data_IF_329420602278
#
_entry.id   IF_329420602278
#
_cell.length_a   1.000
_cell.length_b   1.000
_cell.length_c   1.000
_cell.angle_alpha   90.00
_cell.angle_beta   90.00
_cell.angle_gamma   90.00
#
_symmetry.space_group_name_H-M   'P 1'
#
loop_
_entity.id
_entity.type
_entity.pdbx_description
1 polymer ?
#
# COMPACT_ATOMS: atom_id res chain seq x y z
N UNK A 1 -37.30 -16.77 -12.85
CA UNK A 1 -36.76 -16.57 -11.85
C UNK A 1 -35.62 -16.20 -11.52
N UNK A 2 -36.30 -14.33 -11.05
CA UNK A 2 -34.69 -13.77 -10.44
C UNK A 2 -33.70 -14.11 -9.43
N UNK A 3 -32.63 -14.16 -9.67
CA UNK A 3 -31.38 -14.64 -8.78
C UNK A 3 -31.42 -13.29 -8.24
N UNK A 4 -31.63 -13.17 -6.89
CA UNK A 4 -31.13 -11.50 -6.26
C UNK A 4 -29.62 -12.03 -6.27
N UNK A 5 -28.83 -11.03 -7.08
CA UNK A 5 -27.45 -10.92 -7.32
C UNK A 5 -27.60 -9.92 -5.51
N UNK A 6 -26.75 -10.22 -4.62
CA UNK A 6 -26.02 -9.67 -3.93
C UNK A 6 -24.78 -8.65 -4.20
N UNK A 7 -24.99 -7.66 -5.10
CA UNK A 7 -23.78 -6.91 -4.76
C UNK A 7 -23.38 -6.91 -4.14
N UNK A 8 -21.77 -7.29 -3.72
CA UNK A 8 -21.04 -7.11 -2.63
C UNK A 8 -20.27 -5.87 -2.82
N UNK A 9 -20.24 -4.97 -2.61
CA UNK A 9 -19.76 -3.78 -2.88
C UNK A 9 -18.89 -3.52 -1.91
N UNK A 10 -17.64 -3.90 -2.54
CA UNK A 10 -16.49 -3.77 -0.87
C UNK A 10 -16.20 -2.23 -0.62
N UNK A 11 -16.54 -1.49 0.38
CA UNK A 11 -16.89 -0.39 0.68
C UNK A 11 -15.89 -0.80 1.83
N UNK A 12 -14.95 -0.38 2.27
CA UNK A 12 -13.89 -0.12 3.23
C UNK A 12 -14.06 1.25 3.70
N UNK A 13 -15.22 1.52 4.51
CA UNK A 13 -15.72 2.33 5.42
C UNK A 13 -14.76 2.37 6.23
N UNK A 14 -13.72 3.47 6.36
CA UNK A 14 -12.58 3.86 7.52
C UNK A 14 -13.66 4.60 8.34
N UNK A 15 -14.05 3.75 8.88
CA UNK A 15 -14.61 5.13 10.23
C UNK A 15 -13.38 5.04 11.02
N UNK A 16 -13.41 6.52 11.11
CA UNK A 16 -12.34 7.28 12.32
C UNK A 16 -13.18 7.62 13.69
N UNK A 17 -13.12 6.39 14.13
CA UNK A 17 -14.06 6.63 15.38
C UNK A 17 -13.26 7.63 16.39
N UNK A 18 -13.33 8.90 16.30
CA UNK A 18 -12.85 10.07 17.37
C UNK A 18 -13.31 9.60 18.42
N UNK A 19 -12.56 8.76 19.32
CA UNK A 19 -12.51 8.30 20.69
C UNK A 19 -12.94 9.64 21.93
N UNK A 20 -14.27 9.97 21.76
CA UNK A 20 -14.59 10.83 22.86
C UNK A 20 -15.57 10.05 23.86
N UNK A 21 -15.40 10.29 25.28
CA UNK A 21 -15.90 9.23 26.03
C UNK A 21 -17.36 9.22 26.84
N UNK A 22 -17.31 8.32 27.35
CA UNK A 22 -18.82 8.13 28.10
C UNK A 22 -19.45 9.12 28.68
N UNK A 23 -20.96 8.13 28.20
CA UNK A 23 -22.07 9.51 29.33
C UNK A 23 -23.41 8.27 28.95
N UNK A 24 -23.76 7.60 29.61
CA UNK A 24 -24.87 7.14 30.01
C UNK A 24 -26.15 8.03 30.25
N UNK A 25 -27.30 8.16 29.52
CA UNK A 25 -28.50 8.69 29.76
C UNK A 25 -29.23 9.06 29.13
N UNK A 26 -30.57 8.28 29.67
CA UNK A 26 -32.04 8.59 28.65
C UNK A 26 -32.20 9.44 28.47
N UNK A 27 -33.88 9.63 27.79
CA UNK A 27 -34.31 10.30 27.24
C UNK A 27 -34.99 11.19 28.55
N UNK A 28 -34.60 12.75 27.92
CA UNK A 28 -35.53 13.90 29.15
C UNK A 28 -35.86 14.94 28.08
N UNK A 29 -37.52 15.18 29.04
CA UNK A 29 -38.04 16.28 27.98
C UNK A 29 -37.41 17.82 27.98
N UNK A 30 -37.69 18.05 26.86
CA UNK A 30 -37.82 19.54 26.99
C UNK A 30 -38.18 20.65 28.43
N UNK A 31 -37.22 21.11 28.86
CA UNK A 31 -37.58 22.86 29.69
C UNK A 31 -36.51 23.91 29.71
N UNK A 32 -37.75 25.02 29.63
CA UNK A 32 -37.20 25.96 29.14
C UNK A 32 -36.01 26.94 29.65
N UNK A 33 -35.82 28.15 29.01
CA UNK A 33 -34.04 28.53 29.34
C UNK A 33 -34.81 29.38 31.16
N UNK A 34 -34.44 29.37 32.20
CA UNK A 34 -34.08 30.58 33.13
C UNK A 34 -33.06 31.66 32.87
N UNK A 35 -33.15 32.97 32.88
CA UNK A 35 -32.18 33.65 33.42
C UNK A 35 -31.06 33.72 34.19
N UNK A 36 -30.26 33.71 33.91
CA UNK A 36 -28.76 33.33 34.84
C UNK A 36 -28.05 35.33 35.24
N UNK A 37 -27.93 34.98 37.13
CA UNK A 37 -27.73 36.06 37.43
C UNK A 37 -26.36 37.00 36.87
N UNK A 38 -26.17 37.92 36.62
CA UNK A 38 -25.25 38.67 36.11
C UNK A 38 -24.18 39.19 37.58
N UNK A 39 -22.95 38.15 37.28
CA UNK A 39 -21.78 38.01 38.17
C UNK A 39 -20.65 39.46 38.04
N UNK A 40 -21.25 40.79 38.89
CA UNK A 40 -19.87 41.45 39.27
C UNK A 40 -18.55 41.29 39.41
N UNK A 41 -17.54 41.84 38.64
CA UNK A 41 -16.41 41.42 38.40
C UNK A 41 -15.50 41.42 39.54
N UNK A 42 -15.13 40.93 39.98
CA UNK A 42 -14.02 41.65 41.57
C UNK A 42 -12.84 41.49 41.63
N UNK A 43 -11.93 42.69 41.25
CA UNK A 43 -10.25 42.96 41.12
C UNK A 43 -9.96 41.94 41.89
N UNK A 44 -8.97 41.57 41.49
CA UNK A 44 -8.00 40.27 42.18
C UNK A 44 -6.84 41.77 42.71
N UNK A 45 -6.60 41.32 44.40
CA UNK A 45 -5.00 42.30 44.81
C UNK A 45 -3.94 41.76 43.95
N UNK A 46 -2.82 42.45 44.54
CA UNK A 46 -2.06 42.88 43.47
C UNK A 46 -1.01 41.55 44.03
N UNK A 47 0.00 41.11 43.05
CA UNK A 47 0.78 39.83 42.92
C UNK A 47 1.63 40.20 43.56
N UNK A 48 2.36 39.37 44.82
CA UNK A 48 3.80 39.63 45.66
C UNK A 48 5.01 39.03 44.68
N UNK A 49 5.81 39.58 44.08
CA UNK A 49 6.77 39.50 43.18
C UNK A 49 7.56 38.30 44.41
N UNK A 50 7.44 37.00 43.52
CA UNK A 50 8.63 35.51 44.66
C UNK A 50 10.16 36.09 43.49
N UNK A 51 11.14 36.49 44.37
CA UNK A 51 12.68 36.19 43.40
C UNK A 51 12.69 35.08 42.45
N UNK A 52 12.71 35.51 41.30
CA UNK A 52 13.24 34.47 40.18
C UNK A 52 14.85 34.03 40.84
N UNK A 53 14.45 32.88 40.56
CA UNK A 53 15.88 31.77 41.37
C UNK A 53 15.96 31.23 39.26
N UNK A 54 17.67 31.97 38.96
CA UNK A 54 17.74 32.12 38.23
C UNK A 54 18.27 30.32 37.68
N UNK A 55 17.93 29.57 36.49
CA UNK A 55 18.04 28.33 35.96
C UNK A 55 19.83 28.05 36.19
N UNK A 56 19.86 27.05 36.78
CA UNK A 56 21.28 26.67 36.67
C UNK A 56 21.57 25.63 35.45
N UNK A 57 22.48 26.41 34.31
CA UNK A 57 22.72 25.60 33.25
C UNK A 57 22.62 24.05 33.47
N UNK A 58 21.52 23.11 32.96
CA UNK A 58 22.27 21.72 32.81
C UNK A 58 23.50 21.43 31.81
N UNK A 59 24.01 20.28 32.26
CA UNK A 59 24.94 19.82 31.50
C UNK A 59 24.10 19.30 30.21
N UNK A 60 25.17 19.78 29.29
CA UNK A 60 24.96 19.11 27.75
C UNK A 60 25.24 18.17 27.51
N UNK A 61 24.08 17.37 27.23
CA UNK A 61 24.35 16.06 26.58
C UNK A 61 25.78 15.81 25.90
N UNK A 62 26.34 15.24 26.00
CA UNK A 62 27.44 14.90 24.89
C UNK A 62 26.99 14.06 23.51
N UNK A 63 26.93 14.48 22.38
CA UNK A 63 26.62 13.92 21.22
C UNK A 63 26.21 12.30 21.40
N UNK A 64 25.47 11.31 21.61
CA UNK A 64 25.87 10.03 21.07
C UNK A 64 25.96 9.37 19.51
N UNK A 65 27.03 9.14 19.63
CA UNK A 65 27.58 8.59 18.77
C UNK A 65 26.72 7.53 17.83
N UNK A 66 26.06 7.74 17.04
CA UNK A 66 25.02 7.12 16.06
C UNK A 66 25.86 5.51 15.68
N UNK A 67 25.43 4.72 16.23
CA UNK A 67 26.56 3.82 15.60
C UNK A 67 26.72 4.10 13.89
N UNK A 68 27.78 3.52 13.50
CA UNK A 68 28.31 3.47 12.02
C UNK A 68 26.90 2.70 11.37
N UNK A 69 26.36 3.06 10.11
CA UNK A 69 25.39 1.38 9.25
C UNK A 69 26.69 0.10 9.74
N UNK A 70 25.95 -0.90 9.38
CA UNK A 70 26.94 -2.18 10.02
C UNK A 70 27.32 -2.17 8.16
N UNK A 71 28.20 -2.94 7.47
CA UNK A 71 28.72 -2.57 5.94
C UNK A 71 27.76 -3.70 5.24
N UNK A 72 26.57 -2.93 4.36
CA UNK A 72 26.09 -4.10 3.81
C UNK A 72 26.87 -5.13 2.99
N UNK A 73 26.26 -6.68 3.07
CA UNK A 73 27.17 -7.37 2.04
C UNK A 73 27.49 -6.95 0.90
N UNK A 74 28.78 -7.15 0.42
CA UNK A 74 29.07 -6.82 -1.21
C UNK A 74 28.72 -7.47 -1.77
N UNK A 75 28.28 -7.18 -2.83
CA UNK A 75 27.77 -8.25 -4.23
C UNK A 75 28.76 -9.38 -4.66
N UNK A 76 28.11 -10.23 -4.97
CA UNK A 76 29.25 -11.22 -5.66
C UNK A 76 29.66 -11.16 -6.92
N UNK A 77 29.20 -10.25 -7.45
CA UNK A 77 29.52 -9.85 -8.86
C UNK A 77 28.25 -10.88 -9.67
N UNK A 78 27.50 -11.40 -9.48
CA UNK A 78 26.14 -12.36 -10.21
C UNK A 78 24.79 -11.24 -9.28
N UNK A 79 24.48 -10.92 -10.88
CA UNK A 79 23.06 -10.04 -10.29
C UNK A 79 21.89 -11.15 -10.15
N UNK A 80 21.10 -11.64 -9.28
CA UNK A 80 20.12 -12.91 -8.76
C UNK A 80 18.95 -11.84 -8.87
N UNK A 81 17.39 -12.49 -9.44
CA UNK A 81 16.66 -11.63 -8.58
C UNK A 81 15.82 -12.83 -7.66
N UNK A 82 15.33 -12.12 -6.65
CA UNK A 82 15.14 -12.81 -5.14
C UNK A 82 13.12 -11.56 -5.07
N UNK A 83 12.50 -13.25 -5.32
CA UNK A 83 10.98 -12.04 -5.08
C UNK A 83 10.27 -12.68 -3.84
N UNK A 84 9.27 -12.16 -3.82
CA UNK A 84 8.25 -12.74 -2.31
C UNK A 84 6.95 -11.90 -3.53
N UNK A 85 5.65 -13.26 -3.18
CA UNK A 85 4.68 -12.79 -3.95
C UNK A 85 3.65 -13.36 -2.89
N UNK A 86 2.88 -12.35 -2.47
CA UNK A 86 2.17 -12.25 -1.24
C UNK A 86 0.61 -11.76 -1.84
N UNK A 87 -0.26 -12.67 -1.65
CA UNK A 87 -1.79 -12.67 -1.65
C UNK A 87 -2.73 -13.47 -0.79
N UNK A 88 -3.59 -12.33 -0.88
CA UNK A 88 -4.88 -12.77 0.77
C UNK A 88 -6.22 -13.03 -0.42
N UNK A 89 -6.98 -13.96 -0.04
CA UNK A 89 -8.01 -13.84 -1.19
C UNK A 89 -9.08 -14.05 0.38
N UNK A 90 -9.04 -14.65 1.18
CA UNK A 90 -9.77 -15.03 2.58
C UNK A 90 -9.86 -14.23 3.64
N UNK A 91 -11.08 -13.51 3.82
CA UNK A 91 -10.50 -12.88 5.22
C UNK A 91 -11.83 -12.96 6.18
N UNK A 92 -12.25 -14.02 6.72
CA UNK A 92 -13.76 -14.42 7.16
C UNK A 92 -13.39 -14.14 8.82
N UNK A 93 -11.97 -13.86 9.13
CA UNK A 93 -11.70 -13.63 10.30
C UNK A 93 -11.48 -12.30 10.83
N UNK A 94 -11.73 -11.53 9.80
CA UNK A 94 -11.44 -9.74 9.57
C UNK A 94 -12.94 -9.40 9.13
N UNK A 95 -13.62 -10.22 9.55
CA UNK A 95 -15.25 -9.50 8.53
C UNK A 95 -15.28 -8.66 7.43
N UNK A 96 -13.95 -9.02 6.47
CA UNK A 96 -14.21 -8.19 5.32
C UNK A 96 -14.87 -9.44 3.97
N UNK A 97 -15.11 -9.19 3.41
CA UNK A 97 -15.44 -9.67 2.04
C UNK A 97 -14.32 -10.38 1.90
N UNK A 98 -14.59 -11.81 1.13
CA UNK A 98 -13.78 -12.76 0.27
C UNK A 98 -13.46 -12.40 -0.87
N UNK A 99 -12.09 -12.35 -1.68
CA UNK A 99 -12.05 -12.18 -3.35
C UNK A 99 -11.29 -13.47 -3.49
N UNK A 100 -12.49 -14.41 -4.03
CA UNK A 100 -11.82 -15.46 -4.23
C UNK A 100 -11.51 -15.98 -5.30
N UNK A 101 -10.35 -15.12 -6.26
CA UNK A 101 -9.67 -15.04 -7.14
C UNK A 101 -8.49 -16.20 -7.54
N UNK A 102 -8.48 -17.13 -6.44
CA UNK A 102 -7.63 -18.29 -6.58
C UNK A 102 -6.18 -18.15 -6.96
N UNK A 103 -5.86 -17.07 -6.25
CA UNK A 103 -4.28 -16.25 -6.12
C UNK A 103 -3.37 -16.18 -7.41
N UNK A 104 -4.77 -15.76 -8.36
CA UNK A 104 -4.33 -15.53 -9.86
C UNK A 104 -3.05 -14.56 -9.56
N UNK A 105 -3.38 -13.27 -9.17
CA UNK A 105 -2.13 -12.25 -9.50
C UNK A 105 -1.25 -12.67 -8.97
N UNK A 106 -0.76 -13.56 -8.20
CA UNK A 106 0.67 -13.57 -7.69
C UNK A 106 0.99 -14.51 -8.71
N UNK A 107 0.38 -15.86 -9.52
CA UNK A 107 0.41 -16.57 -10.09
C UNK A 107 0.82 -15.75 -11.66
N UNK A 108 0.24 -14.84 -11.75
CA UNK A 108 0.19 -14.48 -13.33
C UNK A 108 1.66 -13.23 -13.12
N UNK A 109 2.06 -12.54 -11.89
CA UNK A 109 3.48 -12.51 -11.76
C UNK A 109 4.87 -13.04 -11.23
N UNK A 110 4.38 -14.57 -10.89
CA UNK A 110 5.21 -15.54 -10.84
C UNK A 110 5.59 -16.15 -11.90
N UNK A 111 4.84 -16.15 -13.27
CA UNK A 111 4.96 -16.64 -14.25
C UNK A 111 6.05 -15.48 -15.22
N UNK A 112 5.36 -14.58 -14.93
CA UNK A 112 6.28 -13.27 -15.81
C UNK A 112 8.07 -13.24 -15.68
N UNK A 113 8.21 -13.44 -13.86
CA UNK A 113 9.32 -13.45 -13.77
C UNK A 113 9.85 -14.66 -14.16
N UNK A 114 9.27 -15.60 -13.72
CA UNK A 114 9.97 -17.00 -14.93
C UNK A 114 10.16 -16.89 -16.45
N UNK A 115 9.34 -16.10 -17.23
CA UNK A 115 9.32 -15.65 -18.80
C UNK A 115 10.90 -14.55 -18.58
N UNK A 116 10.89 -14.25 -17.25
CA UNK A 116 12.25 -12.64 -17.52
C UNK A 116 13.43 -13.62 -16.81
N UNK A 117 13.39 -14.77 -16.76
CA UNK A 117 14.59 -15.96 -16.32
C UNK A 117 14.96 -15.84 -14.85
N UNK A 118 14.34 -15.77 -14.36
CA UNK A 118 14.31 -15.70 -12.69
C UNK A 118 14.35 -17.41 -12.45
N UNK A 119 15.26 -17.70 -11.33
CA UNK A 119 15.44 -19.06 -11.14
C UNK A 119 13.73 -19.47 -10.18
N UNK A 120 13.48 -20.90 -10.66
CA UNK A 120 11.92 -21.15 -9.48
C UNK A 120 12.46 -21.06 -7.89
N UNK A 121 13.40 -20.88 -7.35
CA UNK A 121 14.51 -21.38 -6.12
C UNK A 121 13.78 -20.02 -5.73
N UNK A 122 14.00 -18.72 -6.30
CA UNK A 122 14.59 -17.82 -5.79
C UNK A 122 12.93 -16.84 -5.93
N UNK A 123 12.13 -17.47 -6.29
CA UNK A 123 10.65 -16.80 -6.38
C UNK A 123 9.97 -17.70 -4.72
N UNK A 124 9.39 -17.05 -3.95
CA UNK A 124 8.72 -17.28 -2.97
C UNK A 124 7.06 -16.65 -2.89
N UNK A 125 6.44 -17.67 -3.26
CA UNK A 125 4.83 -17.49 -2.99
C UNK A 125 4.06 -17.71 -1.53
N UNK A 126 3.66 -16.67 -0.88
CA UNK A 126 2.76 -16.69 0.27
C UNK A 126 1.25 -16.26 -0.20
N UNK A 127 0.85 -17.50 0.07
CA UNK A 127 -0.76 -17.57 -0.03
C UNK A 127 -1.51 -17.35 1.27
N UNK A 128 -2.73 -16.59 1.65
CA UNK A 128 -3.49 -16.75 3.10
C UNK A 128 -2.63 -16.06 4.05
N UNK A 129 -1.77 -15.29 3.28
CA UNK A 129 -0.80 -14.38 4.51
C UNK A 129 -1.20 -13.96 5.91
N UNK A 130 -0.11 -14.08 7.01
CA UNK A 130 -0.16 -12.76 8.18
C UNK A 130 0.71 -12.02 8.21
N UNK A 131 0.91 -11.14 9.23
CA UNK A 131 2.41 -10.31 9.58
C UNK A 131 3.68 -11.43 9.72
N UNK A 132 3.28 -12.74 10.14
CA UNK A 132 4.43 -13.67 10.80
C UNK A 132 4.85 -14.38 9.33
N UNK A 133 3.81 -15.04 8.59
CA UNK A 133 4.53 -15.15 6.95
C UNK A 133 5.23 -14.25 6.47
N UNK A 134 4.64 -12.84 6.10
CA UNK A 134 5.53 -11.91 5.24
C UNK A 134 6.71 -11.08 5.84
N UNK A 135 6.73 -11.88 7.41
CA UNK A 135 8.03 -11.55 8.07
C UNK A 135 8.99 -12.72 7.46
N UNK A 136 8.96 -13.78 8.11
CA UNK A 136 9.08 -14.66 7.55
C UNK A 136 10.32 -14.80 6.23
N UNK A 137 8.96 -14.06 5.47
CA UNK A 137 9.13 -14.46 3.77
C UNK A 137 9.95 -13.24 3.38
N UNK A 138 10.30 -12.18 4.24
CA UNK A 138 11.39 -11.05 3.80
C UNK A 138 12.35 -11.45 4.37
N UNK A 139 12.33 -11.85 5.49
CA UNK A 139 13.58 -12.40 6.39
C UNK A 139 14.79 -13.44 5.34
N UNK A 140 13.83 -14.19 4.82
CA UNK A 140 14.63 -15.12 3.39
C UNK A 140 15.21 -14.24 2.62
N UNK A 141 14.31 -13.30 2.07
CA UNK A 141 14.80 -12.71 0.65
C UNK A 141 16.12 -12.15 1.38
N UNK A 142 16.04 -11.24 2.73
CA UNK A 142 17.53 -10.51 3.18
C UNK A 142 18.24 -11.60 3.48
N UNK A 143 18.23 -13.14 3.60
CA UNK A 143 18.86 -13.80 4.12
C UNK A 143 19.75 -14.80 2.89
N UNK A 144 19.29 -14.38 1.68
CA UNK A 144 19.78 -14.59 0.30
C UNK A 144 20.64 -13.77 -0.72
N UNK A 145 19.28 -12.72 -0.51
CA UNK A 145 20.01 -11.18 -1.87
C UNK A 145 21.14 -10.89 -1.20
N UNK A 146 21.99 -9.99 -1.94
CA UNK A 146 23.23 -9.35 -1.59
C UNK A 146 22.94 -7.87 -2.68
N UNK A 147 24.12 -7.02 -2.84
CA UNK A 147 23.71 -5.76 -2.74
C UNK A 147 23.92 -5.35 -4.35
N UNK A 148 24.45 -6.49 -5.32
CA UNK A 148 23.90 -6.30 -6.69
C UNK A 148 22.67 -6.86 -7.17
N UNK A 149 22.10 -8.00 -6.62
CA UNK A 149 20.58 -8.37 -6.73
C UNK A 149 19.60 -7.36 -6.65
N UNK A 150 18.19 -8.09 -7.42
CA UNK A 150 16.97 -7.38 -7.79
C UNK A 150 16.35 -8.10 -6.66
N UNK A 151 15.92 -7.34 -5.69
CA UNK A 151 14.68 -7.84 -4.71
C UNK A 151 13.80 -6.90 -5.30
N UNK A 152 12.18 -8.15 -5.15
CA UNK A 152 10.98 -7.62 -5.53
C UNK A 152 10.23 -8.17 -4.54
N UNK A 153 9.18 -7.46 -4.54
CA UNK A 153 8.12 -7.69 -3.52
C UNK A 153 6.72 -7.51 -4.30
N UNK A 154 5.82 -8.45 -4.55
CA UNK A 154 4.06 -7.90 -4.89
C UNK A 154 3.15 -8.52 -4.13
N UNK A 155 2.04 -7.80 -3.51
CA UNK A 155 1.49 -8.04 -2.32
C UNK A 155 -0.03 -7.40 -3.21
N UNK A 156 -0.63 -8.29 -3.06
CA UNK A 156 -2.25 -8.15 -3.52
C UNK A 156 -3.24 -9.03 -2.36
N UNK A 157 -3.98 -7.57 -1.77
CA UNK A 157 -4.82 -8.23 -0.54
C UNK A 157 -5.39 -6.69 -0.45
N UNK A 158 -6.77 -6.78 0.43
CA UNK A 158 -7.44 -5.96 0.98
C UNK A 158 -6.75 -4.85 1.36
N UNK A 159 -6.55 -3.61 1.14
CA UNK A 159 -6.22 -2.21 1.90
C UNK A 159 -6.16 -2.42 3.62
N UNK A 160 -7.70 -2.75 4.30
CA UNK A 160 -7.90 -2.50 5.71
C UNK A 160 -7.04 -3.90 6.14
N UNK A 161 -6.45 -4.78 5.48
CA UNK A 161 -6.10 -6.15 6.15
C UNK A 161 -4.70 -5.54 5.92
N UNK A 162 -4.38 -4.84 5.23
CA UNK A 162 -2.45 -4.23 5.23
C UNK A 162 -2.65 -3.90 6.82
N UNK A 163 -3.47 -3.02 6.98
CA UNK A 163 -3.72 -1.84 8.32
C UNK A 163 -4.04 -2.55 9.28
N UNK A 164 -5.01 -3.37 9.54
CA UNK A 164 -5.42 -4.26 10.74
C UNK A 164 -4.59 -5.24 11.40
N UNK A 165 -4.48 -6.06 9.82
CA UNK A 165 -3.48 -7.45 10.31
C UNK A 165 -2.48 -7.55 9.99
N UNK A 166 -1.78 -6.79 9.18
CA UNK A 166 -0.59 -6.75 8.90
C UNK A 166 0.07 -5.69 9.97
N UNK A 167 -0.19 -4.40 9.79
CA UNK A 167 0.16 -3.47 10.53
C UNK A 167 1.56 -2.73 9.56
N UNK A 168 1.35 -2.91 8.48
CA UNK A 168 2.08 -3.16 7.50
C UNK A 168 3.42 -1.32 7.73
N UNK A 169 2.22 -0.48 8.38
CA UNK A 169 3.05 1.19 7.73
C UNK A 169 4.04 1.04 9.18
N UNK A 170 3.93 -0.06 10.06
CA UNK A 170 4.91 -0.18 11.15
C UNK A 170 5.85 -1.11 11.25
N UNK A 171 5.40 -2.36 10.87
CA UNK A 171 6.25 -3.43 10.20
C UNK A 171 6.46 -3.30 9.44
N UNK A 172 6.71 -2.92 8.38
CA UNK A 172 7.33 -3.24 6.97
C UNK A 172 8.26 -2.49 6.68
N UNK A 173 8.33 -1.07 7.10
CA UNK A 173 9.77 -0.08 6.69
C UNK A 173 10.76 -0.71 7.00
N UNK A 174 10.98 -0.70 8.76
CA UNK A 174 12.56 -1.24 9.12
C UNK A 174 12.69 -2.16 8.48
N UNK A 175 11.53 -3.40 7.56
CA UNK A 175 12.51 -4.56 7.11
C UNK A 175 12.82 -4.38 6.19
N UNK A 176 12.11 -3.60 5.54
CA UNK A 176 12.38 -3.06 4.05
C UNK A 176 13.43 -2.60 3.76
N UNK A 177 14.02 -1.31 4.91
CA UNK A 177 15.12 -0.76 4.74
C UNK A 177 16.30 -1.29 5.21
N UNK A 178 16.40 -2.84 5.47
CA UNK A 178 17.06 -3.57 5.98
C UNK A 178 17.63 -4.77 5.03
N UNK A 179 16.95 -4.63 3.76
CA UNK A 179 17.39 -5.60 2.64
C UNK A 179 18.77 -5.08 2.35
N UNK A 180 19.59 -5.76 1.85
CA UNK A 180 21.13 -5.80 1.14
C UNK A 180 20.98 -5.33 0.19
N UNK A 181 20.32 -5.83 -1.20
CA UNK A 181 19.88 -5.03 -1.86
C UNK A 181 20.10 -3.37 -2.62
N UNK A 182 20.77 -3.29 -3.69
CA UNK A 182 20.87 -1.63 -4.44
C UNK A 182 19.26 -1.44 -5.08
N UNK A 183 18.95 -2.65 -5.73
CA UNK A 183 17.57 -2.63 -6.86
C UNK A 183 15.95 -3.56 -5.96
N UNK A 184 15.84 -2.28 -4.96
CA UNK A 184 14.32 -2.75 -4.00
C UNK A 184 13.27 -2.16 -4.87
N UNK A 185 12.70 -3.03 -5.26
CA UNK A 185 11.11 -3.22 -5.72
C UNK A 185 9.91 -3.35 -5.28
N UNK A 186 8.96 -2.49 -4.82
CA UNK A 186 7.52 -3.19 -3.80
C UNK A 186 6.40 -2.78 -4.86
N UNK A 187 5.69 -3.17 -5.20
CA UNK A 187 3.96 -3.00 -6.07
C UNK A 187 3.39 -3.86 -4.54
N UNK A 188 2.15 -2.87 -4.60
CA UNK A 188 1.93 -2.56 -3.64
C UNK A 188 -0.14 -2.77 -4.24
N UNK A 189 -0.60 -4.00 -4.55
CA UNK A 189 -2.13 -3.73 -5.13
C UNK A 189 -3.28 -4.18 -4.26
N UNK A 190 -3.86 -2.87 -3.70
CA UNK A 190 -4.88 -3.01 -2.99
C UNK A 190 -5.79 -1.58 -2.95
N UNK A 191 -7.29 -1.69 -2.35
CA UNK A 191 -7.73 -0.02 -2.19
C UNK A 191 -6.92 0.45 -1.41
N UNK A 192 -6.36 1.63 -1.04
CA UNK A 192 -5.42 2.99 -0.94
C UNK A 192 -3.86 2.57 -1.05
N UNK A 193 -3.42 2.20 -1.76
CA UNK A 193 -2.29 1.18 -1.93
C UNK A 193 -1.12 2.15 -1.13
N UNK A 194 -1.30 3.90 -2.08
CA UNK A 194 -0.48 4.88 -1.72
C UNK A 194 -0.13 5.11 -0.48
N UNK A 195 -1.37 4.66 0.80
CA UNK A 195 -1.07 4.76 1.83
C UNK A 195 0.41 3.92 3.03
N UNK A 196 -0.38 2.54 2.05
CA UNK A 196 1.50 1.75 2.68
C UNK A 196 2.78 2.22 1.51
N UNK A 197 2.89 2.06 0.65
CA UNK A 197 4.26 2.68 -0.07
C UNK A 197 4.79 4.32 0.39
N UNK A 198 3.72 5.22 0.79
CA UNK A 198 3.61 6.15 1.40
C UNK A 198 4.74 6.38 2.86
N UNK A 199 4.24 4.87 3.20
CA UNK A 199 5.02 4.67 4.21
C UNK A 199 6.96 4.41 4.38
N UNK A 200 7.13 4.16 3.21
CA UNK A 200 8.92 4.20 2.56
C UNK A 200 9.55 5.62 1.86
N UNK A 201 8.82 6.85 2.58
CA UNK A 201 9.46 7.96 1.99
C UNK A 201 10.08 8.20 3.34
N UNK A 202 10.62 7.76 4.18
CA UNK A 202 11.28 8.32 5.27
C UNK A 202 13.26 6.94 4.72
N UNK A 203 12.92 5.89 4.20
CA UNK A 203 13.61 5.23 3.34
C UNK A 203 14.92 6.49 2.72
N UNK A 204 16.04 6.31 3.30
CA UNK A 204 17.17 6.59 2.63
C UNK A 204 17.89 5.79 1.81
N UNK A 205 17.41 4.67 1.65
CA UNK A 205 18.27 3.66 0.44
C UNK A 205 17.56 3.56 -0.83
N UNK A 206 18.01 2.95 -2.16
CA UNK A 206 17.12 3.00 -3.49
C UNK A 206 16.29 2.61 -3.48
N UNK A 207 15.09 2.51 -3.74
CA UNK A 207 13.82 1.96 -4.21
C UNK A 207 12.86 2.08 -5.04
N UNK A 208 12.45 1.50 -5.82
CA UNK A 208 11.19 2.01 -6.64
C UNK A 208 9.92 1.14 -5.74
N UNK A 209 8.82 2.26 -5.55
CA UNK A 209 7.74 1.23 -5.18
C UNK A 209 6.58 2.40 -5.84
N UNK A 210 5.65 1.12 -6.17
CA UNK A 210 4.22 1.48 -7.14
C UNK A 210 3.29 0.98 -6.08
N UNK A 211 2.13 1.89 -6.36
CA UNK A 211 0.88 1.58 -5.64
C UNK A 211 -0.24 1.94 -6.60
N UNK A 212 -0.55 0.70 -6.44
CA UNK A 212 -1.68 0.94 -7.58
C UNK A 212 -3.35 1.23 -7.75
N UNK A 213 -3.42 2.31 -6.68
CA UNK A 213 -4.30 3.40 -6.33
C UNK A 213 -3.72 4.33 -5.57
N UNK A 214 -4.35 5.27 -5.94
CA UNK A 214 -4.18 6.61 -4.75
C UNK A 214 -4.67 6.63 -2.95
N UNK A 215 -4.45 7.03 -2.58
CA UNK A 215 -4.15 6.85 -0.97
C UNK A 215 -6.06 7.52 -0.65
N UNK A 216 -6.96 7.89 -1.20
CA UNK A 216 -8.66 7.74 -1.12
C UNK A 216 -9.18 7.21 -2.28
N UNK A 217 -8.30 6.26 -3.08
CA UNK A 217 -9.01 5.71 -4.01
C UNK A 217 -9.02 4.43 -3.89
N UNK A 218 -10.07 3.45 -4.29
CA UNK A 218 -10.11 2.16 -4.04
C UNK A 218 -9.68 1.64 -5.95
N UNK A 219 -9.52 0.13 -5.77
CA UNK A 219 -9.13 0.00 -7.29
C UNK A 219 -10.52 -1.29 -7.45
N UNK A 220 -10.13 -2.08 -8.07
CA UNK A 220 -11.08 -3.32 -8.60
C UNK A 220 -10.22 -4.77 -8.77
N UNK A 221 -10.74 -5.69 -8.20
CA UNK A 221 -10.47 -7.07 -8.50
C UNK A 221 -11.97 -7.49 -8.85
N UNK A 222 -11.69 -8.28 -9.91
CA UNK A 222 -13.25 -8.67 -10.64
C UNK A 222 -13.11 -9.98 -9.92
N UNK A 223 -14.20 -10.63 -10.24
CA UNK A 223 -14.68 -12.19 -9.56
C UNK A 223 -15.57 -12.53 -11.28
N UNK A 224 -15.53 -14.10 -10.78
CA UNK A 224 -15.64 -14.16 -12.22
C UNK A 224 -17.66 -14.07 -12.03
N UNK A 225 -18.13 -14.11 -10.45
CA UNK A 225 -19.53 -14.55 -11.00
C UNK A 225 -19.95 -12.97 -11.25
N UNK A 226 -19.16 -11.98 -11.79
CA UNK A 226 -19.36 -11.06 -12.25
C UNK A 226 -19.44 -10.65 -13.84
N UNK A 227 -19.33 -11.89 -14.50
CA UNK A 227 -19.20 -11.62 -15.93
C UNK A 227 -18.47 -10.35 -16.48
N UNK A 228 -17.66 -9.94 -16.04
CA UNK A 228 -16.33 -8.84 -16.71
C UNK A 228 -15.20 -9.55 -17.60
N UNK A 229 -14.68 -9.29 -18.07
CA UNK A 229 -13.42 -9.57 -18.76
C UNK A 229 -11.99 -10.12 -18.08
N UNK A 230 -11.32 -9.04 -16.62
CA UNK A 230 -10.69 -9.66 -15.75
C UNK A 230 -11.18 -9.94 -14.61
N UNK A 231 -10.76 -11.59 -14.37
CA UNK A 231 -10.76 -11.61 -13.09
C UNK A 231 -9.40 -11.29 -12.05
N UNK A 232 -9.34 -11.10 -10.74
CA UNK A 232 -8.79 -10.60 -10.14
C UNK A 232 -8.15 -9.01 -9.99
N UNK A 233 -7.14 -8.73 -9.91
CA UNK A 233 -6.69 -7.06 -9.41
C UNK A 233 -6.29 -6.67 -11.38
N UNK A 234 -7.12 -5.27 -10.98
CA UNK A 234 -7.22 -5.18 -12.54
C UNK A 234 -6.20 -4.59 -13.04
N UNK A 235 -4.68 -3.50 -11.76
CA UNK A 235 -4.02 -3.27 -12.17
C UNK A 235 -2.85 -4.37 -12.59
N UNK A 236 -2.70 -5.26 -11.52
CA UNK A 236 -1.79 -6.36 -12.19
C UNK A 236 -1.94 -6.91 -13.02
N UNK A 237 -3.52 -7.36 -13.25
CA UNK A 237 -3.66 -7.68 -15.05
C UNK A 237 -3.03 -6.93 -16.01
N UNK A 238 -2.90 -5.90 -16.22
CA UNK A 238 -2.31 -4.60 -16.95
C UNK A 238 -0.42 -4.83 -16.67
N UNK A 239 -0.42 -4.27 -15.37
CA UNK A 239 0.93 -4.39 -15.32
C UNK A 239 2.17 -5.57 -15.44
N UNK A 240 1.23 -6.78 -15.80
CA UNK A 240 1.74 -7.94 -16.31
C UNK A 240 2.05 -7.87 -17.49
N UNK A 241 0.60 -7.53 -17.91
CA UNK A 241 0.60 -7.50 -19.93
C UNK A 241 1.70 -6.68 -20.31
N UNK A 242 1.90 -5.53 -19.60
CA UNK A 242 3.01 -4.75 -20.21
C UNK A 242 4.07 -4.98 -20.97
N UNK A 243 5.23 -5.98 -20.19
CA UNK A 243 6.08 -6.43 -20.55
C UNK A 243 5.94 -7.72 -21.81
N UNK A 244 4.81 -7.79 -22.72
CA UNK A 244 4.73 -8.61 -24.00
C UNK A 244 3.85 -7.49 -24.61
N UNK A 245 3.81 -6.01 -24.75
CA UNK A 245 2.41 -5.29 -24.92
C UNK A 245 3.90 -4.55 -25.73
N UNK A 246 4.05 -4.27 -26.88
CA UNK A 246 5.18 -3.27 -27.04
C UNK A 246 4.54 -1.94 -27.40
N UNK A 247 3.46 -1.26 -27.18
CA UNK A 247 2.88 -0.03 -26.54
C UNK A 247 3.44 0.46 -25.17
N UNK A 248 3.54 -0.68 -24.22
CA UNK A 248 4.47 -0.31 -23.12
C UNK A 248 6.13 0.06 -22.93
N UNK A 249 6.54 -0.08 -23.84
CA UNK A 249 8.06 0.48 -24.35
C UNK A 249 7.78 1.79 -25.02
N UNK A 250 8.04 2.53 -23.69
CA UNK A 250 7.78 3.96 -24.53
C UNK A 250 8.70 4.67 -25.06
N UNK A 251 9.79 4.83 -24.43
CA UNK A 251 11.44 5.03 -24.85
C UNK A 251 11.86 4.49 -26.16
N UNK A 252 11.49 3.15 -26.46
CA UNK A 252 11.96 3.07 -27.41
C UNK A 252 13.00 1.84 -27.47
N UNK A 253 13.54 1.58 -26.85
CA UNK A 253 14.76 0.88 -26.44
C UNK A 253 14.44 -0.97 -26.76
N UNK A 254 13.45 -1.02 -27.07
CA UNK A 254 12.81 -2.73 -26.85
C UNK A 254 13.17 -3.54 -25.93
N UNK A 255 13.26 -3.44 -24.45
CA UNK A 255 12.64 -3.47 -23.33
C UNK A 255 11.66 -2.77 -22.48
N UNK A 256 10.59 -3.22 -21.61
CA UNK A 256 9.70 -2.52 -20.85
C UNK A 256 10.01 -2.55 -19.78
N UNK A 257 10.80 -1.34 -18.77
CA UNK A 257 10.69 -1.43 -17.52
C UNK A 257 9.98 -1.56 -16.38
N UNK A 258 9.96 -1.67 -15.41
CA UNK A 258 8.97 -1.80 -14.41
C UNK A 258 7.90 -0.45 -13.86
N UNK A 259 9.09 0.77 -14.31
CA UNK A 259 8.75 2.27 -14.48
C UNK A 259 7.74 2.14 -15.36
N UNK A 260 7.77 1.88 -16.86
CA UNK A 260 6.69 1.91 -17.98
C UNK A 260 5.80 1.06 -17.89
N UNK A 261 5.96 -0.28 -17.19
CA UNK A 261 4.65 -1.19 -17.06
C UNK A 261 3.69 -0.15 -16.07
N UNK A 262 4.17 0.32 -14.66
CA UNK A 262 3.38 0.70 -13.94
C UNK A 262 2.69 2.03 -14.82
N UNK A 263 3.08 2.96 -15.65
CA UNK A 263 2.81 3.80 -16.33
C UNK A 263 1.25 3.27 -17.11
N UNK A 264 1.65 2.37 -17.91
CA UNK A 264 0.65 1.12 -19.16
C UNK A 264 -0.36 0.85 -18.10
N UNK A 265 -0.01 0.30 -16.83
CA UNK A 265 -0.84 -0.54 -16.00
C UNK A 265 -1.57 0.50 -15.23
N UNK A 266 -1.26 1.84 -15.18
CA UNK A 266 -2.26 3.07 -14.54
C UNK A 266 -3.57 3.40 -15.88
N UNK A 267 -2.67 3.75 -17.35
CA UNK A 267 -3.65 4.31 -18.45
C UNK A 267 -4.53 2.71 -18.85
N UNK A 268 -4.39 1.89 -18.54
CA UNK A 268 -5.29 0.70 -19.05
C UNK A 268 -6.18 0.48 -17.71
N UNK A 269 -5.96 0.28 -16.26
CA UNK A 269 -6.54 0.47 -15.56
C UNK A 269 -7.86 1.56 -15.46
N UNK A 270 -7.42 2.88 -15.81
CA UNK A 270 -8.38 3.98 -15.69
C UNK A 270 -9.50 3.50 -16.94
N UNK A 271 -9.10 3.28 -18.19
CA UNK A 271 -9.56 2.98 -19.41
C UNK A 271 -11.06 2.13 -18.66
N UNK A 272 -10.07 0.63 -18.13
CA UNK A 272 -11.08 -0.49 -17.75
C UNK A 272 -11.96 -0.05 -16.64
N UNK A 273 -11.71 0.73 -15.54
CA UNK A 273 -12.81 1.17 -15.01
C UNK A 273 -13.51 2.11 -15.48
N UNK A 274 -13.28 2.85 -16.01
CA UNK A 274 -14.42 4.18 -16.52
C UNK A 274 -15.46 3.46 -18.21
N UNK A 275 -14.91 2.45 -18.57
CA UNK A 275 -15.40 1.86 -19.89
C UNK A 275 -15.88 0.69 -20.00
N UNK A 276 -15.88 -0.25 -18.85
CA UNK A 276 -16.70 -1.34 -18.11
C UNK A 276 -17.00 -1.35 -17.19
N UNK A 277 -16.39 -1.07 -15.60
CA UNK A 277 -17.00 -1.48 -14.07
C UNK A 277 -17.54 -0.22 -14.07
N UNK A 278 -17.79 1.23 -14.61
CA UNK A 278 -18.44 2.14 -14.56
C UNK A 278 -19.63 2.22 -15.50
N UNK A 279 -19.31 0.97 -16.82
CA UNK A 279 -20.21 0.88 -17.58
C UNK A 279 -21.89 0.09 -16.92
N UNK A 280 -21.06 -0.23 -15.78
CA UNK A 280 -22.39 -1.33 -14.62
C UNK A 280 -22.80 -0.21 -13.98
N UNK A 281 -24.42 0.72 -13.85
CA UNK A 281 -24.69 1.61 -12.81
C UNK A 281 -24.54 1.28 -11.53
N UNK A 282 -24.70 0.15 -11.36
CA UNK A 282 -25.07 -0.53 -9.76
C UNK A 282 -23.53 -0.19 -9.64
N UNK A 283 -22.61 -1.15 -10.21
CA UNK A 283 -21.06 -0.10 -9.69
C UNK A 283 -20.94 1.12 -9.77
N UNK A 284 -21.17 2.06 -10.57
CA UNK A 284 -20.52 3.46 -10.52
C UNK A 284 -21.38 3.89 -9.79
N UNK A 285 -22.88 3.52 -9.13
CA UNK A 285 -23.68 4.34 -8.24
C UNK A 285 -23.12 4.03 -6.39
N UNK A 286 -22.25 2.71 -6.66
CA UNK A 286 -22.00 2.50 -5.32
C UNK A 286 -20.21 2.92 -5.32
N UNK A 287 -19.73 3.34 -6.22
CA UNK A 287 -18.31 4.02 -5.84
C UNK A 287 -18.95 5.44 -6.05
N UNK A 288 -19.80 6.34 -6.26
CA UNK A 288 -20.41 7.25 -6.02
C UNK A 288 -20.80 7.68 -4.32
N UNK A 289 -21.44 6.69 -3.79
CA UNK A 289 -22.34 6.47 -2.28
C UNK A 289 -20.89 6.17 -1.48
N UNK A 290 -20.16 5.89 -1.81
CA UNK A 290 -18.50 5.85 -1.28
C UNK A 290 -17.70 7.31 -1.15
N UNK A 291 -18.37 7.65 -2.14
CA UNK A 291 -17.76 9.62 -2.20
C UNK A 291 -16.41 9.30 -2.63
N UNK A 292 -16.08 8.43 -3.89
CA UNK A 292 -14.96 7.94 -4.53
C UNK A 292 -15.43 9.46 -6.04
N UNK A 293 -14.33 9.75 -6.74
CA UNK A 293 -14.03 11.38 -7.40
C UNK A 293 -14.36 10.40 -8.81
N UNK A 294 -15.13 9.37 -9.11
CA UNK A 294 -15.31 8.36 -10.12
C UNK A 294 -14.88 9.75 -11.48
N UNK A 295 -15.47 10.80 -11.71
CA UNK A 295 -15.73 11.97 -12.61
C UNK A 295 -14.62 12.48 -13.19
N UNK A 296 -13.02 12.07 -12.21
CA UNK A 296 -11.76 11.94 -12.56
C UNK A 296 -11.32 11.23 -13.94
N UNK A 297 -11.33 11.56 -14.92
CA UNK A 297 -10.47 10.31 -16.35
C UNK A 297 -9.49 9.57 -15.99
N UNK A 298 -8.72 10.19 -15.08
CA UNK A 298 -7.46 9.72 -14.17
C UNK A 298 -7.92 8.22 -13.27
N UNK A 299 -8.83 8.17 -12.24
CA UNK A 299 -9.34 7.37 -11.90
C UNK A 299 -9.02 6.13 -11.76
N UNK A 300 -8.16 4.93 -11.35
CA UNK A 300 -7.32 5.29 -10.42
C UNK A 300 -6.32 5.77 -10.51
N UNK A 301 -5.74 6.64 -9.60
CA UNK A 301 -3.98 6.90 -10.34
C UNK A 301 -3.29 5.91 -9.40
N UNK A 302 -2.33 5.30 -10.09
CA UNK A 302 -1.17 4.95 -9.90
C UNK A 302 -0.50 6.04 -9.33
N UNK A 303 0.60 5.70 -8.09
CA UNK A 303 1.36 6.32 -7.29
C UNK A 303 2.93 5.41 -7.39
N UNK A 304 3.60 5.93 -8.10
CA UNK A 304 5.13 5.82 -8.32
C UNK A 304 5.89 6.83 -7.14
N UNK A 305 6.64 6.06 -6.19
CA UNK A 305 7.78 6.79 -5.58
C UNK A 305 9.10 6.24 -5.96
N UNK A 306 10.43 6.42 -6.83
CA UNK A 306 11.04 6.01 -7.30
C UNK A 306 12.37 6.91 -6.86
N UNK A 307 13.28 5.86 -6.21
CA UNK A 307 14.55 6.48 -5.70
C UNK A 307 16.00 6.05 -6.16
N UNK A 308 15.78 5.25 -7.11
CA UNK A 308 16.49 4.17 -7.82
C UNK A 308 17.02 5.43 -9.16
N UNK A 309 16.29 6.04 -9.66
CA UNK A 309 16.45 6.92 -10.61
C UNK A 309 17.07 6.65 -12.25
N UNK A 310 17.10 5.03 -12.02
CA UNK A 310 16.99 4.81 -13.22
C UNK A 310 16.09 3.56 -13.56
N UNK A 311 15.79 3.31 -14.98
CA UNK A 311 14.90 2.26 -15.65
C UNK A 311 15.45 1.06 -14.65
N UNK A 312 14.70 0.06 -14.28
CA UNK A 312 14.84 -1.51 -13.35
C UNK A 312 13.59 -2.03 -14.82
N UNK A 313 14.63 -3.79 -14.93
CA UNK A 313 13.87 -4.21 -15.63
C UNK A 313 13.94 -5.30 -14.84
N UNK A 314 13.13 -7.01 -15.57
CA UNK A 314 12.78 -7.92 -14.76
C UNK A 314 13.91 -8.21 -15.30
N UNK A 315 14.70 -8.54 -16.68
CA UNK A 315 16.16 -9.46 -17.11
C UNK A 315 16.80 -8.97 -15.98
N UNK A 316 17.50 -10.14 -15.42
CA UNK A 316 18.54 -9.98 -14.89
C UNK A 316 19.53 -9.87 -16.35
N UNK A 317 20.54 -9.14 -15.70
CA UNK A 317 21.77 -8.27 -16.97
C UNK A 317 22.32 -10.25 -17.10
N UNK A 318 22.99 -10.15 -18.95
CA UNK A 318 23.82 -11.85 -18.99
C UNK A 318 25.24 -11.66 -18.31
N UNK A 319 25.36 -11.91 -17.53
CA UNK A 319 26.76 -12.30 -16.66
C UNK A 319 28.20 -11.84 -17.54
#
# INVERSE_FOLDING_TARGET
MRKLFRIVVLLSTLVVVGVCGSGCGGPQTAAQPTERPTQTPTTPPPATATPTIAPTAAPTAAPTLTPAPSPQPAGDGVADGWAVLAEKDYYGEYGMADLPVDYINISRVHQLLLDAGWEEGHIREIREFDQDDLREALDWMASNADADDLVYLHVSAHGLFLHEGVSWTTFFPPKWAAMPSQQRVVVVNCCRAAIFTGALRGDREPYLSIASTGRKEDGWSGLEEEGLPIIGEVFTYYFVTAFTDPEADTDGNGKVSIQEAADYGEEKQCAYMHEVVFAVPEFEQAFRDAGFRIDDPAYPHVAVDDKIGEPVYLELGEP
#
